data_IF_251727843691
#
_entry.id   IF_251727843691
#
_cell.length_a   1.000
_cell.length_b   1.000
_cell.length_c   1.000
_cell.angle_alpha   90.00
_cell.angle_beta   90.00
_cell.angle_gamma   90.00
#
_symmetry.space_group_name_H-M   'P 1'
#
loop_
_entity.id
_entity.type
_entity.pdbx_description
1 polymer ?
#
# COMPACT_ATOMS: atom_id res chain seq x y z
N UNK A 1 -56.75 21.46 32.57
CA UNK A 1 -55.90 21.50 31.80
C UNK A 1 -55.01 20.03 31.28
N UNK A 2 -55.12 18.75 31.00
CA UNK A 2 -53.80 17.80 31.19
C UNK A 2 -53.58 17.72 29.71
N UNK A 3 -53.95 18.62 28.91
CA UNK A 3 -53.74 18.58 27.11
C UNK A 3 -52.05 19.17 26.74
N UNK A 4 -52.10 19.64 27.66
CA UNK A 4 -50.54 20.75 26.85
C UNK A 4 -49.41 20.26 27.28
N UNK A 5 -49.53 19.61 28.53
CA UNK A 5 -48.25 18.71 28.53
C UNK A 5 -48.01 17.11 27.92
N UNK A 6 -48.94 16.78 27.48
CA UNK A 6 -48.72 15.56 26.83
C UNK A 6 -48.61 15.89 25.36
N UNK A 7 -48.75 17.14 24.87
CA UNK A 7 -48.89 17.30 23.39
C UNK A 7 -46.67 18.13 23.21
N UNK A 8 -46.57 18.58 24.72
CA UNK A 8 -44.74 18.79 24.73
C UNK A 8 -43.71 17.41 24.87
N UNK A 9 -44.62 16.89 25.78
CA UNK A 9 -43.89 15.44 26.09
C UNK A 9 -43.56 14.62 24.71
N UNK A 10 -44.92 14.47 23.77
CA UNK A 10 -44.32 14.37 22.59
C UNK A 10 -43.21 14.42 20.91
N UNK A 11 -44.02 15.96 21.39
CA UNK A 11 -42.67 17.27 20.49
C UNK A 11 -41.68 16.73 20.74
N UNK A 12 -40.82 16.95 22.35
CA UNK A 12 -39.77 16.16 22.67
C UNK A 12 -39.33 14.80 22.48
N UNK A 13 -40.49 13.85 22.31
CA UNK A 13 -39.51 12.54 22.06
C UNK A 13 -39.13 12.12 20.66
N UNK A 14 -40.36 13.35 19.79
CA UNK A 14 -39.97 13.31 18.36
C UNK A 14 -38.53 13.95 18.48
N UNK A 15 -38.44 14.84 18.70
CA UNK A 15 -37.25 15.58 18.44
C UNK A 15 -35.79 14.77 18.79
N UNK A 16 -36.02 14.03 20.22
CA UNK A 16 -35.21 13.52 20.76
C UNK A 16 -34.88 12.38 19.62
N UNK A 17 -36.22 11.40 19.04
CA UNK A 17 -35.45 10.59 18.47
C UNK A 17 -34.57 10.42 17.04
N UNK A 18 -35.06 12.38 16.33
CA UNK A 18 -34.43 12.72 14.86
C UNK A 18 -33.29 12.73 15.26
N UNK A 19 -32.12 13.70 16.36
CA UNK A 19 -31.44 13.63 16.72
C UNK A 19 -30.45 12.18 17.18
N UNK A 20 -31.11 11.28 17.47
CA UNK A 20 -30.38 9.84 17.85
C UNK A 20 -30.04 9.39 16.55
N UNK A 21 -31.23 9.47 15.78
CA UNK A 21 -30.89 8.85 14.73
C UNK A 21 -29.81 9.49 13.54
N UNK A 22 -29.15 11.05 13.48
CA UNK A 22 -29.02 11.81 12.90
C UNK A 22 -27.34 11.30 13.56
N UNK A 23 -27.29 11.23 14.63
CA UNK A 23 -26.12 11.14 15.34
C UNK A 23 -25.42 9.42 14.99
N UNK A 24 -26.67 8.82 15.02
CA UNK A 24 -25.97 7.27 15.02
C UNK A 24 -25.54 6.90 13.17
N UNK A 25 -26.54 7.81 12.06
CA UNK A 25 -25.86 7.80 10.97
C UNK A 25 -24.59 8.46 10.60
N UNK A 26 -24.07 9.57 11.33
CA UNK A 26 -22.75 10.00 11.26
C UNK A 26 -22.01 8.90 11.71
N UNK A 27 -22.29 8.42 12.93
CA UNK A 27 -21.59 7.31 13.46
C UNK A 27 -21.14 6.24 12.60
N UNK A 28 -22.13 5.69 11.81
CA UNK A 28 -21.93 4.80 10.51
C UNK A 28 -20.95 5.48 9.78
N UNK A 29 -21.21 6.71 9.07
CA UNK A 29 -20.50 6.83 8.12
C UNK A 29 -18.94 7.00 8.98
N UNK A 30 -18.56 7.15 9.93
CA UNK A 30 -17.45 7.09 10.24
C UNK A 30 -16.65 6.18 10.36
N UNK A 31 -17.32 5.27 10.87
CA UNK A 31 -17.02 3.37 10.61
C UNK A 31 -16.75 2.72 9.26
N UNK A 32 -17.46 3.86 8.37
CA UNK A 32 -17.47 3.38 7.02
C UNK A 32 -15.98 4.03 6.50
N UNK A 33 -15.71 5.38 6.97
CA UNK A 33 -14.04 6.04 6.98
C UNK A 33 -13.41 5.34 7.75
N UNK A 34 -13.42 4.81 8.78
CA UNK A 34 -12.58 4.19 9.40
C UNK A 34 -12.39 2.73 8.44
N UNK A 35 -12.91 2.03 7.66
CA UNK A 35 -13.19 0.81 6.88
C UNK A 35 -11.89 1.13 5.30
N UNK A 36 -12.68 2.10 5.27
CA UNK A 36 -11.45 2.32 3.65
C UNK A 36 -10.31 3.02 4.10
N UNK A 37 -10.08 3.52 5.14
CA UNK A 37 -8.32 3.78 5.82
C UNK A 37 -7.74 2.49 6.02
N UNK A 38 -9.00 1.43 6.86
CA UNK A 38 -8.06 0.05 7.14
C UNK A 38 -8.08 -0.17 5.85
N UNK A 39 -8.84 -0.67 5.02
CA UNK A 39 -8.78 -1.18 3.58
C UNK A 39 -7.43 -0.74 2.93
N UNK A 40 -7.63 0.68 2.64
CA UNK A 40 -6.13 1.10 1.65
C UNK A 40 -4.89 1.37 2.68
N UNK A 41 -4.73 1.01 4.04
CA UNK A 41 -3.39 0.34 4.60
C UNK A 41 -3.00 -0.80 4.06
N UNK A 42 -4.09 -1.86 4.33
CA UNK A 42 -3.91 -3.16 3.78
C UNK A 42 -4.32 -3.67 2.62
N UNK A 43 -4.92 -3.25 1.56
CA UNK A 43 -4.43 -3.77 -0.04
C UNK A 43 -4.73 -2.26 -0.42
N UNK A 44 -3.66 -2.16 -0.61
CA UNK A 44 -2.86 -0.43 -1.23
C UNK A 44 -2.96 -0.51 -3.00
N UNK A 45 -3.15 -1.83 -3.19
CA UNK A 45 -3.63 -1.88 -4.67
C UNK A 45 -5.16 -2.77 -5.03
N UNK A 46 -6.03 -2.44 -5.93
CA UNK A 46 -5.84 -1.01 -6.74
C UNK A 46 -5.83 -0.23 -5.93
N UNK A 47 -5.20 1.17 -6.23
CA UNK A 47 -5.45 2.16 -5.51
C UNK A 47 -6.85 3.10 -5.49
N UNK A 48 -7.23 3.36 -4.45
CA UNK A 48 -9.07 3.77 -4.08
C UNK A 48 -8.59 5.17 -4.29
N UNK A 49 -9.48 6.37 -4.29
CA UNK A 49 -9.25 7.71 -4.19
C UNK A 49 -8.65 8.43 -3.03
N UNK A 50 -8.93 7.23 -1.73
CA UNK A 50 -7.81 7.93 -0.91
C UNK A 50 -6.13 7.89 -0.82
N UNK A 51 -5.70 6.61 -1.69
CA UNK A 51 -4.25 5.98 -1.84
C UNK A 51 -4.29 6.38 -3.23
N UNK A 52 -4.54 7.07 -3.91
CA UNK A 52 -4.55 7.49 -5.11
C UNK A 52 -2.85 7.98 -5.67
N UNK A 53 -2.48 8.86 -4.51
CA UNK A 53 -1.23 9.55 -4.23
C UNK A 53 -0.58 9.20 -3.36
N UNK A 54 0.92 9.41 -3.20
CA UNK A 54 0.76 9.42 -1.42
C UNK A 54 1.29 10.69 -1.25
N UNK A 55 0.38 12.49 -1.53
CA UNK A 55 -0.35 13.27 -0.73
C UNK A 55 -1.40 13.09 -0.41
N UNK A 56 -2.19 12.56 -1.11
CA UNK A 56 -3.78 11.83 -0.94
C UNK A 56 -3.93 11.47 0.39
N UNK A 57 -2.40 9.83 0.45
CA UNK A 57 -3.00 9.15 1.27
C UNK A 57 -2.51 9.66 2.47
N UNK A 58 -1.50 10.75 2.98
CA UNK A 58 -0.79 11.65 4.32
C UNK A 58 -2.17 12.23 4.16
N UNK A 59 -2.52 12.95 3.25
CA UNK A 59 -3.61 14.20 4.11
C UNK A 59 -4.83 13.14 4.30
N UNK A 60 -5.45 12.22 3.70
CA UNK A 60 -6.50 11.68 4.49
C UNK A 60 -6.24 10.89 5.82
N UNK A 61 -4.89 10.42 6.02
CA UNK A 61 -4.72 9.96 7.05
C UNK A 61 -4.52 10.54 9.01
N UNK A 62 -3.92 11.87 7.92
CA UNK A 62 -4.31 13.19 8.76
C UNK A 62 -5.39 13.53 9.35
N UNK A 63 -6.21 13.66 8.20
CA UNK A 63 -7.63 14.36 8.35
C UNK A 63 -8.28 13.10 9.39
N UNK A 64 -8.24 11.82 9.35
CA UNK A 64 -9.08 10.54 9.95
C UNK A 64 -8.31 10.74 11.00
N UNK A 65 -7.39 11.38 11.69
CA UNK A 65 -7.07 12.06 12.86
C UNK A 65 -7.84 12.62 13.73
N UNK A 66 -7.67 13.70 13.05
CA UNK A 66 -8.69 15.34 13.19
C UNK A 66 -10.08 15.04 13.65
N UNK A 67 -10.87 14.38 12.15
CA UNK A 67 -11.82 13.93 12.35
C UNK A 67 -12.53 13.08 13.99
N UNK A 68 -11.37 11.79 14.11
CA UNK A 68 -11.89 11.05 15.23
C UNK A 68 -11.93 11.48 16.11
N UNK A 69 -10.73 12.49 16.87
CA UNK A 69 -10.46 13.33 17.78
C UNK A 69 -11.88 14.09 18.23
N UNK A 70 -12.20 14.94 17.12
CA UNK A 70 -13.55 15.58 17.03
C UNK A 70 -14.92 15.05 17.31
N UNK A 71 -14.96 14.21 16.74
CA UNK A 71 -16.15 13.22 16.56
C UNK A 71 -15.95 12.24 18.20
N UNK A 72 -15.02 11.74 18.98
CA UNK A 72 -14.64 10.92 19.97
C UNK A 72 -15.52 12.55 20.94
N UNK A 73 -15.13 13.36 21.35
CA UNK A 73 -15.46 14.74 22.02
C UNK A 73 -16.89 15.27 21.96
N UNK A 74 -17.25 14.68 20.59
CA UNK A 74 -18.84 15.23 20.51
C UNK A 74 -19.88 13.89 20.91
N UNK A 75 -18.86 12.52 20.34
CA UNK A 75 -19.54 11.72 21.41
C UNK A 75 -19.61 11.47 22.87
N UNK A 76 -18.21 11.85 23.43
CA UNK A 76 -18.58 12.46 24.82
C UNK A 76 -19.59 13.30 25.14
N UNK A 77 -19.73 14.14 24.79
CA UNK A 77 -20.89 15.08 24.79
C UNK A 77 -22.20 14.26 24.77
N UNK A 78 -22.69 14.06 23.85
CA UNK A 78 -23.94 13.09 23.87
C UNK A 78 -24.08 11.95 24.82
N UNK A 79 -22.79 11.27 25.26
CA UNK A 79 -22.69 10.09 26.27
C UNK A 79 -23.39 10.94 27.51
N UNK A 80 -22.21 11.80 28.12
CA UNK A 80 -22.78 12.54 29.15
C UNK A 80 -24.05 13.16 29.41
N UNK A 81 -24.62 13.80 28.13
CA UNK A 81 -26.10 14.25 28.16
C UNK A 81 -27.15 12.76 28.37
N UNK A 82 -27.04 12.13 27.67
CA UNK A 82 -27.55 10.82 27.96
C UNK A 82 -27.69 10.18 29.05
N UNK A 83 -26.51 10.19 29.36
CA UNK A 83 -26.49 9.27 31.02
C UNK A 83 -27.08 10.45 32.10
N UNK A 84 -27.37 11.37 32.03
CA UNK A 84 -27.42 12.43 33.02
C UNK A 84 -29.36 12.24 33.04
N UNK A 85 -29.86 12.53 31.66
CA UNK A 85 -31.52 11.87 31.57
C UNK A 85 -31.72 10.65 32.05
N UNK A 86 -30.70 9.71 31.67
CA UNK A 86 -31.51 8.55 32.30
C UNK A 86 -31.04 8.19 33.69
N UNK A 87 -30.06 8.89 34.53
CA UNK A 87 -29.76 9.15 36.05
C UNK A 87 -31.12 9.72 36.34
N UNK A 88 -31.86 10.86 36.20
CA UNK A 88 -33.15 11.32 36.54
C UNK A 88 -34.29 10.50 36.22
N UNK A 89 -34.40 9.37 35.15
CA UNK A 89 -35.28 8.66 34.89
C UNK A 89 -35.41 7.07 36.06
N UNK A 90 -34.08 6.63 35.94
CA UNK A 90 -34.02 5.29 36.76
C UNK A 90 -33.56 5.79 38.10
N UNK A 91 -33.51 6.32 38.93
CA UNK A 91 -32.86 6.77 40.41
C UNK A 91 -32.52 4.93 41.18
N UNK A 92 -33.10 4.52 41.07
CA UNK A 92 -32.95 3.22 42.17
C UNK A 92 -32.31 2.21 40.98
N UNK A 93 -32.37 1.88 39.67
CA UNK A 93 -31.25 1.12 38.64
C UNK A 93 -30.62 1.72 38.08
N UNK A 94 -30.33 2.95 38.36
CA UNK A 94 -29.24 3.62 37.55
C UNK A 94 -27.65 3.37 37.27
N UNK A 95 -27.31 2.64 38.52
CA UNK A 95 -26.02 1.97 38.95
C UNK A 95 -25.71 0.51 38.05
N UNK A 96 -26.36 -0.20 37.81
CA UNK A 96 -26.61 -1.59 36.98
C UNK A 96 -26.84 -1.25 35.38
N UNK A 97 -27.42 0.23 35.13
CA UNK A 97 -27.53 0.44 33.74
C UNK A 97 -26.18 1.16 33.45
N UNK A 98 -25.82 2.00 34.14
CA UNK A 98 -24.10 2.68 34.23
C UNK A 98 -23.09 1.37 33.80
N UNK A 99 -23.09 0.32 34.46
CA UNK A 99 -22.34 -0.05 34.39
C UNK A 99 -21.98 -1.28 33.21
N UNK A 100 -23.25 -1.17 32.28
CA UNK A 100 -23.29 -1.95 31.25
C UNK A 100 -23.25 -0.80 30.05
N UNK A 101 -23.73 0.41 30.48
CA UNK A 101 -23.50 1.68 28.96
C UNK A 101 -21.95 1.81 29.19
N UNK A 102 -21.72 2.29 30.34
CA UNK A 102 -19.85 3.02 30.21
C UNK A 102 -19.11 2.17 29.55
N UNK A 103 -18.66 0.65 29.52
CA UNK A 103 -18.18 0.22 27.75
C UNK A 103 -18.39 0.62 26.88
N UNK A 104 -19.73 0.66 26.33
CA UNK A 104 -20.37 0.88 24.97
C UNK A 104 -19.94 2.51 24.47
N UNK A 105 -20.50 3.19 25.99
CA UNK A 105 -19.82 4.57 26.20
C UNK A 105 -18.48 4.69 25.71
N UNK A 106 -17.61 4.17 26.15
CA UNK A 106 -16.09 4.22 26.22
C UNK A 106 -15.75 4.03 24.89
N UNK A 107 -16.68 2.59 23.89
CA UNK A 107 -16.00 2.36 22.55
C UNK A 107 -16.47 3.46 21.76
N UNK A 108 -17.58 4.08 21.91
CA UNK A 108 -18.00 5.38 20.83
C UNK A 108 -16.86 6.54 21.15
N UNK A 109 -16.76 6.81 22.28
CA UNK A 109 -15.87 8.15 22.71
C UNK A 109 -14.42 8.30 21.47
N UNK A 110 -13.95 6.45 22.05
CA UNK A 110 -12.69 6.04 22.02
C UNK A 110 -12.45 5.99 20.56
N UNK A 111 -13.60 5.00 19.77
CA UNK A 111 -13.76 3.95 19.09
C UNK A 111 -12.64 5.40 17.57
N UNK A 112 -13.69 6.09 17.65
CA UNK A 112 -13.24 6.86 16.13
C UNK A 112 -12.10 7.16 16.53
N UNK A 113 -11.28 7.45 17.13
CA UNK A 113 -9.79 8.16 17.61
C UNK A 113 -8.79 6.89 17.42
N UNK A 114 -8.99 5.74 17.62
CA UNK A 114 -8.22 4.49 18.58
C UNK A 114 -8.22 3.32 17.47
N UNK A 115 -9.58 3.15 16.62
CA UNK A 115 -9.96 2.16 16.32
C UNK A 115 -9.05 1.71 15.02
N UNK A 116 -8.49 2.92 14.01
CA UNK A 116 -7.53 2.54 12.94
C UNK A 116 -6.60 1.99 13.50
N UNK A 117 -5.93 2.42 14.81
CA UNK A 117 -4.80 1.75 15.18
C UNK A 117 -4.66 0.46 15.98
N UNK A 118 -5.96 0.24 16.53
CA UNK A 118 -6.04 -1.39 16.92
C UNK A 118 -6.25 -2.31 16.04
N UNK A 119 -7.22 -1.73 14.76
CA UNK A 119 -7.90 -2.34 13.82
C UNK A 119 -6.76 -2.88 12.85
N UNK A 120 -5.80 -1.72 11.94
CA UNK A 120 -5.23 -1.78 11.46
C UNK A 120 -3.96 -3.29 11.71
N UNK A 121 -3.21 -3.32 12.98
CA UNK A 121 -2.63 -4.29 12.88
C UNK A 121 -2.90 -5.92 13.03
N UNK A 122 -4.72 -5.86 13.56
CA UNK A 122 -5.58 -7.27 13.21
C UNK A 122 -5.58 -7.02 11.73
N UNK A 123 -6.16 -6.59 10.98
CA UNK A 123 -6.37 -6.37 9.23
C UNK A 123 -5.15 -6.79 8.95
N UNK A 124 -4.12 -6.35 8.85
CA UNK A 124 -2.81 -6.71 8.13
C UNK A 124 -2.35 -8.07 8.47
N UNK A 125 -2.53 -8.46 9.37
CA UNK A 125 -1.93 -9.79 10.26
C UNK A 125 -3.12 -10.91 9.32
N UNK A 126 -4.68 -10.61 9.19
CA UNK A 126 -5.53 -11.26 8.18
C UNK A 126 -4.82 -10.96 7.33
N UNK A 127 -4.72 -10.09 6.61
CA UNK A 127 -4.19 -10.12 5.03
C UNK A 127 -2.84 -10.82 4.58
N UNK A 128 -2.09 -10.63 5.32
CA UNK A 128 -0.91 -11.44 5.43
C UNK A 128 -0.99 -12.51 5.77
N UNK A 129 -2.21 -13.34 6.28
CA UNK A 129 -2.43 -14.90 6.26
C UNK A 129 -3.18 -15.33 5.01
N UNK A 130 -4.10 -14.52 4.72
CA UNK A 130 -5.13 -14.76 3.60
C UNK A 130 -5.10 -13.81 2.11
N UNK A 131 -4.23 -12.79 1.96
CA UNK A 131 -3.90 -12.06 0.79
C UNK A 131 -4.04 -12.93 -0.04
N UNK A 132 -3.14 -13.82 -0.43
CA UNK A 132 -2.59 -14.42 -1.42
C UNK A 132 -3.04 -16.09 -1.25
N UNK A 133 -4.07 -16.39 -1.06
CA UNK A 133 -5.01 -17.47 -0.88
C UNK A 133 -5.82 -18.19 -2.59
N UNK A 134 -5.78 -17.26 -3.28
CA UNK A 134 -6.53 -17.16 -4.31
C UNK A 134 -4.80 -17.39 -5.43
N UNK A 135 -4.35 -17.06 -5.05
CA UNK A 135 -2.96 -17.53 -6.03
C UNK A 135 -2.18 -18.44 -6.21
N UNK A 136 -1.60 -18.94 -6.80
CA UNK A 136 -1.07 -20.27 -7.19
C UNK A 136 0.21 -20.41 -6.34
N UNK A 137 0.64 -18.77 -6.48
CA UNK A 137 2.68 -18.70 -5.51
C UNK A 137 2.12 -17.53 -4.77
N UNK A 138 2.48 -17.76 -3.62
CA UNK A 138 3.17 -16.88 -2.64
C UNK A 138 4.80 -16.24 -2.79
N UNK A 139 4.92 -15.32 -2.78
CA UNK A 139 6.23 -15.22 -2.44
C UNK A 139 6.56 -14.03 -1.82
N UNK A 140 7.61 -14.00 -0.43
CA UNK A 140 8.10 -13.75 0.61
C UNK A 140 9.41 -12.85 -0.18
N UNK A 141 9.39 -11.84 -0.14
CA UNK A 141 10.58 -10.65 -0.25
C UNK A 141 10.79 -10.16 0.92
N UNK A 142 11.93 -10.75 1.29
CA UNK A 142 12.75 -10.30 3.25
C UNK A 142 14.01 -9.79 2.26
N UNK A 143 14.02 -8.55 2.39
CA UNK A 143 15.33 -7.22 2.23
C UNK A 143 15.70 -7.23 3.79
N UNK A 144 17.49 -7.34 3.42
CA UNK A 144 18.33 -7.05 4.81
C UNK A 144 18.07 -5.58 5.16
N UNK A 145 17.42 -5.45 7.00
CA UNK A 145 17.74 -4.23 7.51
C UNK A 145 18.63 -3.43 7.39
N UNK A 146 18.88 -2.23 7.74
CA UNK A 146 19.97 -1.60 7.75
C UNK A 146 20.79 -1.21 9.36
N UNK A 147 20.01 -2.02 10.57
CA UNK A 147 20.18 -2.16 11.53
C UNK A 147 20.48 -3.26 12.44
N UNK A 148 20.35 -4.11 10.80
CA UNK A 148 20.56 -5.99 10.89
C UNK A 148 21.63 -6.70 11.32
N UNK A 149 21.96 -7.86 11.37
CA UNK A 149 22.90 -8.44 10.94
C UNK A 149 24.08 -8.33 9.72
N UNK A 150 25.20 -7.41 10.05
CA UNK A 150 25.78 -7.50 8.46
C UNK A 150 25.70 -8.58 7.38
N UNK A 151 25.70 -9.95 7.82
CA UNK A 151 25.63 -10.79 6.86
C UNK A 151 23.84 -11.57 6.56
N UNK A 152 23.11 -11.05 6.41
CA UNK A 152 22.05 -11.69 6.18
C UNK A 152 21.54 -10.81 4.91
N UNK A 153 21.52 -11.95 3.65
CA UNK A 153 21.25 -11.64 2.51
C UNK A 153 19.50 -11.11 2.38
N UNK A 154 19.55 -10.34 1.14
CA UNK A 154 17.95 -10.43 0.92
C UNK A 154 17.38 -11.71 0.18
N UNK A 155 16.53 -12.29 0.30
CA UNK A 155 16.11 -13.45 -0.21
C UNK A 155 14.57 -12.87 -0.38
N UNK A 156 14.01 -13.79 -1.62
CA UNK A 156 12.89 -14.02 -2.14
C UNK A 156 12.31 -15.38 -2.13
N UNK A 157 11.52 -15.83 -1.05
CA UNK A 157 11.09 -16.96 -0.72
C UNK A 157 9.74 -17.55 -1.88
N UNK A 158 9.87 -18.33 -2.10
CA UNK A 158 8.56 -18.69 -3.42
C UNK A 158 7.97 -19.77 -2.52
N UNK A 159 6.33 -19.76 -2.53
CA UNK A 159 6.14 -20.91 -1.50
C UNK A 159 4.82 -21.27 -2.21
N UNK A 160 3.70 -22.66 -2.09
CA UNK A 160 2.67 -22.99 -2.70
C UNK A 160 1.73 -23.42 -1.83
N UNK A 161 0.86 -22.63 -1.26
CA UNK A 161 -0.01 -22.74 0.05
C UNK A 161 1.23 -21.96 0.86
N UNK A 162 1.32 -23.22 1.69
CA UNK A 162 2.25 -22.91 3.16
C UNK A 162 3.57 -23.89 3.22
N UNK A 163 4.04 -24.45 1.62
CA UNK A 163 4.70 -25.03 1.27
C UNK A 163 6.03 -24.04 0.60
N UNK A 164 7.33 -23.76 1.84
CA UNK A 164 8.53 -23.52 0.69
C UNK A 164 8.78 -24.16 -0.29
N UNK A 165 9.03 -23.72 -1.34
CA UNK A 165 9.35 -25.02 -3.18
C UNK A 165 10.94 -24.26 -2.98
N UNK A 166 11.72 -22.69 -3.24
CA UNK A 166 12.72 -22.60 -3.09
C UNK A 166 13.07 -21.16 -3.30
N UNK A 167 14.30 -20.51 -3.05
CA UNK A 167 14.65 -19.33 -2.36
C UNK A 167 16.03 -18.55 -3.51
N UNK A 168 15.47 -17.27 -4.20
CA UNK A 168 16.46 -16.66 -4.40
C UNK A 168 16.91 -15.63 -3.71
N UNK A 169 17.86 -15.24 -4.08
CA UNK A 169 19.38 -13.94 -3.33
C UNK A 169 19.26 -12.89 -4.30
N UNK A 170 19.35 -11.56 -4.09
CA UNK A 170 19.66 -10.57 -4.62
C UNK A 170 21.03 -10.62 -4.57
N UNK A 171 21.54 -9.81 -5.38
CA UNK A 171 22.79 -9.35 -5.57
C UNK A 171 23.39 -8.44 -6.15
N UNK A 172 23.76 -7.10 -5.33
CA UNK A 172 24.29 -5.65 -6.00
C UNK A 172 26.28 -5.97 -6.74
N UNK A 173 25.85 -5.93 -7.28
CA UNK A 173 27.39 -6.41 -8.05
C UNK A 173 28.21 -4.86 -8.30
N UNK A 174 27.33 -3.70 -8.84
CA UNK A 174 27.82 -2.24 -8.78
C UNK A 174 26.33 -1.84 -8.79
N UNK A 175 26.44 -0.06 -8.44
CA UNK A 175 25.23 0.87 -8.65
C UNK A 175 24.41 0.44 -9.82
N UNK A 176 24.31 0.04 -10.81
CA UNK A 176 23.60 -0.10 -11.83
C UNK A 176 23.76 -1.57 -12.38
N UNK A 177 24.38 -2.51 -12.02
CA UNK A 177 24.38 -4.16 -11.81
C UNK A 177 24.02 -4.87 -11.22
N UNK A 178 22.70 -4.92 -10.47
CA UNK A 178 22.47 -6.33 -10.14
C UNK A 178 21.62 -8.11 -10.50
N UNK A 179 21.74 -8.64 -9.64
CA UNK A 179 21.78 -10.21 -10.39
C UNK A 179 20.43 -10.57 -9.34
N UNK A 180 19.40 -11.45 -9.40
CA UNK A 180 18.85 -12.11 -8.75
C UNK A 180 18.80 -13.66 -9.40
N UNK A 181 18.98 -14.53 -8.47
CA UNK A 181 19.60 -15.69 -8.61
C UNK A 181 18.84 -16.98 -7.67
N UNK A 182 18.74 -18.21 -8.07
CA UNK A 182 18.66 -18.78 -7.55
C UNK A 182 19.16 -19.11 -6.13
N UNK A 183 19.03 -19.30 -4.88
CA UNK A 183 19.65 -19.84 -3.81
C UNK A 183 19.51 -21.19 -2.92
N UNK A 184 18.47 -21.72 -3.09
CA UNK A 184 18.54 -22.96 -2.44
C UNK A 184 16.93 -23.63 -3.01
N UNK A 185 17.23 -24.66 -3.31
CA UNK A 185 15.72 -25.82 -3.59
C UNK A 185 15.67 -26.42 -2.61
N UNK A 186 14.15 -25.86 -1.41
CA UNK A 186 13.64 -25.58 -0.14
C UNK A 186 12.94 -27.06 0.01
N UNK A 187 12.33 -27.26 -1.03
CA UNK A 187 11.34 -28.71 -0.94
C UNK A 187 12.11 -29.63 -1.58
N UNK A 188 12.28 -30.70 -0.46
CA UNK A 188 12.66 -32.07 -0.57
C UNK A 188 12.21 -32.97 -1.77
N UNK A 189 11.00 -32.35 -2.28
CA UNK A 189 10.21 -33.23 -3.78
C UNK A 189 10.70 -32.17 -4.93
N UNK A 190 10.83 -31.46 -4.61
CA UNK A 190 11.80 -30.59 -6.17
C UNK A 190 13.23 -30.38 -5.67
N UNK A 191 14.15 -31.11 -5.04
CA UNK A 191 15.53 -30.88 -5.19
C UNK A 191 15.27 -32.52 -5.59
N UNK A 192 14.37 -33.27 -5.37
CA UNK A 192 14.57 -34.90 -5.87
C UNK A 192 14.26 -35.08 -7.37
N UNK A 193 13.31 -34.45 -7.77
CA UNK A 193 12.51 -33.99 -9.37
C UNK A 193 12.74 -32.96 -9.17
N UNK A 194 13.38 -32.86 -10.29
CA UNK A 194 14.02 -31.56 -11.12
C UNK A 194 13.38 -31.03 -12.09
N UNK A 195 12.44 -32.41 -12.75
CA UNK A 195 11.24 -32.56 -13.88
C UNK A 195 9.86 -31.67 -13.30
N UNK A 196 10.14 -31.38 -12.07
CA UNK A 196 8.16 -30.98 -11.57
C UNK A 196 8.70 -29.73 -12.17
N UNK A 197 7.05 -29.55 -12.68
CA UNK A 197 6.90 -28.19 -13.40
C UNK A 197 6.90 -26.85 -12.81
N UNK A 198 7.20 -27.23 -10.72
CA UNK A 198 7.23 -26.14 -10.11
C UNK A 198 8.93 -26.16 -9.66
N UNK A 199 9.48 -26.74 -10.79
CA UNK A 199 11.26 -26.52 -10.04
C UNK A 199 11.64 -25.20 -11.30
N UNK A 200 12.49 -24.28 -10.82
CA UNK A 200 12.47 -22.87 -11.36
C UNK A 200 13.55 -23.21 -12.64
N UNK A 201 12.74 -23.03 -13.60
CA UNK A 201 13.95 -22.85 -15.06
C UNK A 201 14.88 -21.98 -14.97
N UNK A 202 14.81 -20.80 -14.16
CA UNK A 202 15.32 -19.80 -14.70
C UNK A 202 16.92 -19.88 -13.51
N UNK A 203 17.98 -19.57 -13.71
CA UNK A 203 18.68 -19.85 -12.86
C UNK A 203 18.94 -18.54 -12.41
N UNK A 204 20.05 -17.44 -12.85
CA UNK A 204 19.59 -16.28 -12.68
C UNK A 204 19.45 -14.56 -13.95
N UNK A 205 19.04 -13.95 -13.12
CA UNK A 205 18.39 -12.71 -13.84
C UNK A 205 19.43 -11.78 -13.54
N UNK A 206 19.78 -10.67 -14.52
CA UNK A 206 20.86 -9.34 -14.59
C UNK A 206 19.95 -8.36 -14.79
N UNK A 207 19.80 -7.42 -14.40
CA UNK A 207 19.22 -6.02 -14.23
C UNK A 207 20.35 -5.40 -14.66
N UNK A 208 20.51 -4.67 -15.98
CA UNK A 208 21.12 -3.51 -16.36
C UNK A 208 20.29 -1.85 -16.31
N UNK A 209 20.48 -1.02 -15.24
CA UNK A 209 20.06 -0.24 -14.91
C UNK A 209 20.70 1.07 -16.08
N UNK A 210 21.38 0.94 -16.72
CA UNK A 210 22.41 1.92 -17.70
C UNK A 210 21.52 1.77 -19.17
N UNK A 211 20.92 0.67 -19.39
CA UNK A 211 19.45 0.56 -20.80
C UNK A 211 18.59 0.29 -20.31
N UNK A 212 18.45 -0.11 -19.05
CA UNK A 212 17.28 -0.38 -18.54
C UNK A 212 16.61 -2.02 -19.28
N UNK A 213 17.72 -2.75 -19.26
CA UNK A 213 18.27 -3.88 -19.92
C UNK A 213 17.89 -5.09 -18.70
N UNK A 214 17.08 -6.33 -19.19
CA UNK A 214 17.22 -7.90 -18.62
C UNK A 214 17.90 -9.03 -19.45
N UNK A 215 18.86 -9.45 -18.66
CA UNK A 215 18.90 -10.74 -19.70
C UNK A 215 19.05 -11.72 -18.31
N UNK A 216 18.41 -13.14 -18.54
CA UNK A 216 18.28 -14.50 -17.95
C UNK A 216 19.13 -15.20 -18.02
N UNK A 217 19.71 -16.23 -17.40
CA UNK A 217 20.40 -17.46 -17.46
C UNK A 217 19.36 -18.51 -17.52
N UNK A 218 18.99 -19.61 -17.72
CA UNK A 218 18.42 -20.83 -17.90
C UNK A 218 19.30 -21.92 -17.30
N UNK A 219 19.17 -23.01 -16.45
CA UNK A 219 19.49 -24.26 -16.57
C UNK A 219 18.87 -25.18 -17.61
N UNK A 220 19.89 -26.15 -18.55
CA UNK A 220 19.54 -26.82 -19.39
C UNK A 220 19.30 -27.81 -18.97
N UNK A 221 19.49 -28.51 -17.65
CA UNK A 221 19.41 -30.05 -17.06
C UNK A 221 19.67 -29.60 -15.34
N UNK A 222 19.06 -30.29 -14.38
CA UNK A 222 19.32 -30.65 -12.99
C UNK A 222 20.67 -30.58 -12.57
N UNK A 223 21.69 -31.00 -13.43
CA UNK A 223 23.05 -31.65 -13.29
C UNK A 223 23.94 -31.09 -13.90
N UNK A 224 23.69 -30.01 -14.60
CA UNK A 224 24.46 -28.86 -15.55
C UNK A 224 24.75 -27.89 -15.18
N UNK A 225 26.02 -27.35 -14.45
CA UNK A 225 26.21 -26.00 -14.44
C UNK A 225 26.30 -25.18 -15.78
N UNK A 226 26.17 -25.74 -16.98
CA UNK A 226 26.03 -24.78 -17.82
C UNK A 226 24.80 -23.86 -18.23
N UNK A 227 24.80 -23.13 -17.55
CA UNK A 227 23.80 -22.00 -17.31
C UNK A 227 23.75 -21.76 -19.29
N UNK A 228 22.67 -21.14 -19.59
CA UNK A 228 22.29 -20.55 -21.29
C UNK A 228 21.42 -19.21 -21.26
N UNK A 229 21.65 -18.39 -21.69
CA UNK A 229 20.70 -17.54 -22.35
C UNK A 229 19.65 -17.56 -23.00
N UNK A 230 18.67 -17.40 -21.80
CA UNK A 230 17.18 -17.78 -22.08
C UNK A 230 16.12 -16.97 -22.27
N UNK A 231 16.44 -15.59 -21.57
CA UNK A 231 15.60 -14.54 -21.41
C UNK A 231 16.27 -13.57 -21.99
N UNK A 232 15.51 -12.22 -22.38
CA UNK A 232 16.14 -11.05 -22.89
C UNK A 232 14.88 -10.13 -22.75
N UNK A 233 14.92 -9.01 -22.74
CA UNK A 233 14.18 -8.10 -22.73
C UNK A 233 14.74 -6.75 -21.92
N UNK A 234 13.79 -5.11 -21.74
CA UNK A 234 13.88 -3.86 -20.86
C UNK A 234 12.54 -4.49 -20.27
N UNK A 235 13.07 -3.06 -19.42
CA UNK A 235 11.98 -3.16 -18.18
C UNK A 235 11.97 -1.10 -18.10
N UNK A 236 11.39 -0.96 -17.90
CA UNK A 236 10.95 0.62 -17.40
C UNK A 236 11.00 1.12 -16.48
N UNK A 237 11.40 1.11 -14.82
CA UNK A 237 11.17 1.33 -13.95
C UNK A 237 10.53 2.63 -13.43
N UNK A 238 9.91 3.48 -14.87
CA UNK A 238 9.61 4.83 -14.39
C UNK A 238 8.19 4.63 -13.74
N UNK A 239 7.57 5.65 -13.67
CA UNK A 239 6.26 6.00 -12.81
C UNK A 239 5.47 4.86 -12.92
N UNK A 240 5.11 4.29 -14.34
CA UNK A 240 4.60 3.43 -14.99
C UNK A 240 5.03 2.28 -15.14
N UNK A 241 5.58 1.48 -14.60
CA UNK A 241 6.27 0.03 -14.19
C UNK A 241 6.12 -0.42 -15.63
N UNK A 242 6.78 -1.41 -16.49
CA UNK A 242 6.92 -1.89 -17.52
C UNK A 242 7.65 -3.23 -18.02
N UNK A 243 7.16 -4.42 -18.36
CA UNK A 243 8.24 -5.07 -18.92
C UNK A 243 8.31 -5.80 -20.28
N UNK A 244 8.74 -5.89 -21.29
CA UNK A 244 8.79 -6.42 -22.89
C UNK A 244 9.86 -7.08 -22.31
N UNK A 245 9.47 -8.63 -22.49
CA UNK A 245 10.37 -10.21 -22.02
C UNK A 245 10.20 -10.83 -23.46
N UNK A 246 11.31 -11.55 -23.46
CA UNK A 246 11.06 -12.64 -24.68
C UNK A 246 11.96 -13.59 -24.07
N UNK A 247 11.37 -15.06 -23.92
CA UNK A 247 11.27 -16.11 -23.46
C UNK A 247 12.42 -17.13 -24.68
N UNK A 248 13.55 -16.84 -25.16
CA UNK A 248 14.13 -17.20 -25.93
C UNK A 248 14.09 -18.72 -26.49
N UNK A 249 13.51 -19.65 -25.24
CA UNK A 249 13.46 -21.35 -25.47
C UNK A 249 12.22 -21.65 -26.20
N UNK A 250 10.98 -20.73 -25.76
CA UNK A 250 9.80 -20.59 -26.69
C UNK A 250 9.71 -19.65 -27.77
N UNK A 251 10.42 -18.47 -28.01
CA UNK A 251 10.51 -17.69 -28.55
C UNK A 251 9.11 -16.73 -28.76
N UNK A 252 8.51 -16.78 -27.30
CA UNK A 252 7.09 -15.58 -26.33
C UNK A 252 7.99 -14.88 -26.06
N UNK A 253 7.12 -13.45 -26.48
CA UNK A 253 7.46 -12.30 -26.43
C UNK A 253 5.99 -12.06 -25.30
N UNK A 254 6.62 -11.28 -23.93
CA UNK A 254 5.37 -10.76 -23.10
C UNK A 254 4.92 -9.18 -22.70
N UNK A 255 4.46 -8.72 -22.86
CA UNK A 255 4.78 -7.38 -22.58
C UNK A 255 3.33 -7.08 -21.10
N UNK A 256 4.22 -6.79 -20.10
CA UNK A 256 3.62 -6.85 -18.54
C UNK A 256 3.19 -4.96 -18.52
N UNK A 257 2.27 -4.31 -18.08
CA UNK A 257 2.33 -3.43 -17.41
C UNK A 257 1.42 -3.49 -15.72
N UNK A 258 2.04 -2.03 -15.22
CA UNK A 258 1.70 -2.11 -14.10
C UNK A 258 0.13 -1.05 -14.19
N UNK A 259 -1.04 -1.72 -13.62
CA UNK A 259 -2.01 -1.09 -13.71
C UNK A 259 -2.27 0.40 -13.28
N UNK A 260 -1.10 1.10 -11.49
CA UNK A 260 -1.39 2.00 -10.85
C UNK A 260 0.02 2.92 -11.73
N UNK A 261 0.06 3.97 -11.47
CA UNK A 261 1.29 5.19 -11.32
C UNK A 261 1.84 5.16 -10.20
N UNK A 262 3.48 5.46 -10.32
CA UNK A 262 4.25 6.12 -9.14
C UNK A 262 4.15 4.19 -8.36
N UNK A 263 4.71 3.39 -8.66
CA UNK A 263 4.74 1.80 -8.19
C UNK A 263 5.35 1.68 -7.10
N UNK A 264 6.75 2.66 -7.07
CA UNK A 264 8.24 2.67 -6.01
C UNK A 264 7.68 4.23 -5.23
N UNK A 265 7.78 4.15 -3.67
CA UNK A 265 7.84 5.28 -3.07
C UNK A 265 9.12 5.15 -1.98
N UNK A 266 9.38 6.42 -1.75
CA UNK A 266 10.97 6.37 -0.89
C UNK A 266 10.27 6.11 0.64
N UNK A 267 8.89 6.24 1.27
CA UNK A 267 8.76 6.39 2.32
C UNK A 267 7.38 4.99 2.58
N UNK A 268 7.12 4.59 1.36
CA UNK A 268 6.48 3.20 1.47
C UNK A 268 7.12 1.80 0.56
N UNK A 269 6.37 0.77 0.92
CA UNK A 269 6.87 -0.59 0.48
C UNK A 269 6.54 -0.37 -1.11
N UNK A 270 6.80 -1.04 -1.91
CA UNK A 270 6.47 -1.13 -3.85
C UNK A 270 5.17 -1.37 -3.40
N UNK A 271 4.41 -1.30 -4.52
CA UNK A 271 2.80 -1.22 -4.63
C UNK A 271 2.42 -1.65 -6.08
N UNK A 272 2.12 -2.43 -6.69
CA UNK A 272 2.54 -3.15 -8.02
C UNK A 272 1.05 -4.07 -8.24
N UNK A 273 0.65 -3.51 -9.56
CA UNK A 273 -0.07 -4.41 -9.87
C UNK A 273 0.42 -5.08 -11.54
N UNK A 274 0.93 -5.96 -11.87
CA UNK A 274 1.08 -5.95 -12.90
C UNK A 274 0.14 -6.77 -14.21
N UNK A 275 -0.21 -6.41 -14.97
CA UNK A 275 -1.16 -7.44 -16.15
C UNK A 275 -0.40 -7.64 -17.29
N UNK A 276 -0.51 -8.57 -17.96
CA UNK A 276 -0.11 -8.89 -19.25
C UNK A 276 -0.89 -7.93 -20.40
N UNK A 277 0.04 -7.38 -21.27
CA UNK A 277 -0.98 -6.41 -21.54
C UNK A 277 -2.00 -6.64 -23.23
N UNK A 278 -1.29 -7.69 -23.31
CA UNK A 278 -2.70 -8.72 -24.53
C UNK A 278 -3.53 -9.21 -23.87
N UNK A 279 -3.60 -9.94 -23.06
CA UNK A 279 -5.03 -10.54 -22.31
C UNK A 279 -5.65 -9.97 -21.57
N UNK A 280 -4.68 -8.59 -20.64
CA UNK A 280 -5.44 -8.33 -19.50
C UNK A 280 -5.21 -8.61 -18.38
N UNK A 281 -4.92 -10.27 -18.40
CA UNK A 281 -4.97 -10.97 -16.78
C UNK A 281 -3.74 -10.06 -16.51
N UNK A 282 -4.35 -10.45 -14.81
CA UNK A 282 -3.43 -10.15 -13.60
C UNK A 282 -2.21 -10.77 -13.52
N UNK A 283 -0.83 -10.70 -13.34
CA UNK A 283 -0.06 -11.94 -13.30
C UNK A 283 0.90 -11.82 -12.26
N UNK A 284 0.93 -10.89 -11.43
CA UNK A 284 1.61 -10.11 -10.32
C UNK A 284 0.99 -9.32 -9.65
N UNK A 285 0.62 -9.26 -8.06
CA UNK A 285 0.56 -7.93 -7.12
C UNK A 285 1.14 -7.87 -6.07
N UNK A 286 1.87 -6.72 -5.38
CA UNK A 286 2.11 -6.67 -4.28
C UNK A 286 1.22 -6.90 -3.03
N UNK A 287 0.89 -7.63 -1.90
CA UNK A 287 -0.36 -7.54 -0.84
C UNK A 287 0.41 -6.70 -0.49
N UNK A 288 0.43 -7.02 0.99
CA UNK A 288 1.16 -6.26 2.62
C UNK A 288 2.42 -6.66 2.81
N UNK A 289 2.70 -5.56 3.55
CA UNK A 289 4.49 -6.00 4.08
C UNK A 289 3.77 -6.59 5.53
N UNK A 290 4.61 -7.58 6.44
CA UNK A 290 4.43 -8.60 7.42
C UNK A 290 3.94 -7.03 8.75
N UNK A 291 3.07 -7.66 9.78
CA UNK A 291 2.93 -6.94 11.08
C UNK A 291 4.41 -6.55 11.81
N UNK A 292 4.75 -5.58 12.04
CA UNK A 292 6.21 -5.21 13.04
C UNK A 292 7.23 -5.87 12.31
N UNK A 293 7.04 -5.83 10.71
CA UNK A 293 8.25 -6.13 10.52
C UNK A 293 8.13 -5.75 8.66
N UNK A 294 8.49 -4.52 8.16
CA UNK A 294 8.74 -3.64 7.36
C UNK A 294 10.05 -4.59 6.37
N UNK A 295 10.46 -5.23 6.83
CA UNK A 295 11.62 -5.82 5.94
C UNK A 295 10.61 -6.87 4.87
N UNK A 296 9.63 -7.46 5.13
CA UNK A 296 9.28 -8.24 4.96
C UNK A 296 7.60 -8.06 3.99
N UNK A 297 8.00 -7.94 2.74
CA UNK A 297 6.67 -8.00 1.64
C UNK A 297 5.91 -9.01 1.10
N UNK A 298 4.84 -9.23 1.24
CA UNK A 298 4.21 -10.68 0.46
C UNK A 298 3.89 -10.12 -1.03
N UNK A 299 4.20 -10.88 -1.63
CA UNK A 299 3.40 -10.75 -3.47
C UNK A 299 3.00 -12.04 -3.74
N UNK A 300 1.82 -11.78 -4.40
CA UNK A 300 0.93 -13.21 -4.94
C UNK A 300 1.53 -13.27 -6.73
N UNK A 301 1.51 -14.26 -7.07
CA UNK A 301 1.67 -14.44 -8.42
C UNK A 301 0.12 -15.52 -9.28
N UNK A 302 -0.32 -15.73 -10.35
CA UNK A 302 -1.37 -16.33 -10.63
C UNK A 302 -0.81 -17.27 -11.18
N UNK A 303 0.32 -17.81 -12.03
CA UNK A 303 1.20 -19.34 -12.32
C UNK A 303 2.57 -19.24 -11.68
N UNK A 304 3.21 -20.34 -12.49
CA UNK A 304 4.43 -20.52 -11.93
C UNK A 304 5.26 -20.36 -12.33
N UNK A 305 7.14 -19.64 -12.44
CA UNK A 305 7.88 -20.26 -12.19
C UNK A 305 8.03 -19.60 -13.84
N UNK A 306 7.59 -18.44 -14.35
CA UNK A 306 7.68 -17.88 -16.01
C UNK A 306 8.84 -16.89 -15.60
N UNK A 307 9.18 -15.97 -16.92
CA UNK A 307 9.90 -14.78 -16.95
C UNK A 307 8.92 -13.93 -16.74
N UNK A 308 7.93 -13.72 -16.89
CA UNK A 308 6.53 -13.05 -16.59
C UNK A 308 6.31 -12.81 -15.04
N UNK A 309 6.92 -13.81 -14.28
CA UNK A 309 7.26 -13.22 -12.71
C UNK A 309 8.16 -13.42 -12.39
N UNK A 310 9.45 -14.35 -12.35
CA UNK A 310 10.87 -14.05 -11.59
C UNK A 310 11.20 -12.48 -12.46
N UNK A 311 11.33 -12.17 -13.67
CA UNK A 311 11.75 -10.63 -14.14
C UNK A 311 11.25 -9.73 -13.30
N UNK A 312 9.94 -9.36 -12.96
CA UNK A 312 9.09 -8.44 -12.16
C UNK A 312 9.42 -8.52 -10.68
N UNK A 313 9.51 -9.55 -10.02
CA UNK A 313 9.77 -9.73 -8.98
C UNK A 313 11.29 -9.51 -8.25
N UNK A 314 12.53 -9.62 -9.06
CA UNK A 314 14.08 -9.32 -8.95
C UNK A 314 13.36 -7.35 -8.35
N UNK A 315 12.82 -6.72 -10.09
CA UNK A 315 13.01 -5.10 -9.78
C UNK A 315 11.95 -5.18 -8.73
N UNK A 316 11.05 -5.39 -7.99
CA UNK A 316 10.30 -5.20 -7.03
C UNK A 316 10.82 -5.40 -6.20
N UNK A 317 12.05 -6.32 -5.80
CA UNK A 317 12.56 -6.43 -4.53
C UNK A 317 13.89 -6.00 -4.36
N UNK A 318 14.28 -5.37 -5.24
CA UNK A 318 15.05 -3.87 -5.18
C UNK A 318 14.56 -2.92 -4.71
N UNK A 319 13.54 -2.50 -5.17
CA UNK A 319 12.37 -1.31 -4.32
C UNK A 319 12.34 -1.55 -3.01
N UNK A 320 11.79 -3.07 -2.76
CA UNK A 320 11.30 -3.21 -1.54
C UNK A 320 12.84 -3.11 -0.53
N UNK A 321 14.38 -3.27 -1.05
CA UNK A 321 15.50 -3.49 -0.15
C UNK A 321 15.67 -1.62 0.58
N UNK A 322 15.31 -0.98 -0.63
CA UNK A 322 15.02 0.55 -0.26
C UNK A 322 14.43 1.17 0.74
N UNK A 323 13.06 0.72 -0.06
CA UNK A 323 12.20 1.08 1.65
C UNK A 323 12.67 0.21 2.73
N UNK A 324 12.88 -1.19 3.11
CA UNK A 324 13.41 -1.60 4.18
C UNK A 324 14.47 -0.80 5.03
N UNK A 325 15.91 -0.49 4.36
CA UNK A 325 16.61 0.28 5.05
C UNK A 325 15.91 1.59 5.25
N UNK A 326 14.96 2.47 4.66
CA UNK A 326 14.53 3.50 5.37
C UNK A 326 13.61 2.81 6.97
N UNK A 327 12.82 1.92 6.37
CA UNK A 327 11.60 2.26 7.43
C UNK A 327 12.92 1.72 8.55
N UNK A 328 13.89 0.63 8.78
CA UNK A 328 14.87 0.50 9.97
C UNK A 328 15.98 1.17 10.30
N UNK A 329 16.04 2.38 9.57
CA UNK A 329 17.08 3.62 10.02
C UNK A 329 16.39 4.60 11.03
N UNK A 330 14.86 4.52 10.64
CA UNK A 330 13.79 5.43 11.56
C UNK A 330 13.71 4.89 13.03
N UNK A 331 13.77 3.29 12.99
CA UNK A 331 13.56 2.50 14.27
C UNK A 331 15.07 2.55 14.59
N UNK A 332 16.02 2.56 14.19
CA UNK A 332 17.41 3.10 15.10
C UNK A 332 17.76 4.21 15.83
N UNK A 333 17.09 5.13 15.04
CA UNK A 333 17.08 6.67 15.21
C UNK A 333 15.91 6.75 16.33
N UNK A 334 15.97 6.58 17.71
CA UNK A 334 14.93 6.76 18.60
C UNK A 334 14.72 7.99 18.82
N UNK A 335 13.27 8.84 18.45
CA UNK A 335 12.90 9.71 19.00
C UNK A 335 14.03 11.11 19.35
N UNK A 336 14.43 11.18 18.35
CA UNK A 336 15.24 12.86 18.74
C UNK A 336 14.84 13.70 17.13
N UNK A 337 13.60 14.24 17.31
CA UNK A 337 13.52 15.33 16.42
C UNK A 337 14.23 16.23 16.09
N UNK A 338 15.26 16.49 15.69
CA UNK A 338 15.88 17.41 14.96
C UNK A 338 16.57 17.43 13.50
N UNK A 339 15.66 18.07 12.57
CA UNK A 339 16.35 18.07 11.22
C UNK A 339 17.10 17.52 10.46
N UNK A 340 16.58 16.93 9.36
CA UNK A 340 17.44 17.19 7.63
C UNK A 340 18.55 16.72 8.04
N UNK A 341 18.21 15.40 7.59
CA UNK A 341 19.31 14.69 6.76
C UNK A 341 18.52 13.97 5.67
N UNK A 342 19.03 14.59 4.67
CA UNK A 342 18.52 13.94 3.21
C UNK A 342 19.24 12.81 2.91
N UNK A 343 18.67 11.60 2.88
CA UNK A 343 18.95 10.21 2.69
C UNK A 343 18.74 10.53 1.09
N UNK A 344 20.47 10.51 0.48
CA UNK A 344 20.82 10.23 -0.64
C UNK A 344 19.74 8.56 -0.96
N UNK A 345 18.76 8.44 -1.89
CA UNK A 345 18.21 7.60 -2.61
C UNK A 345 19.64 6.15 -2.96
N UNK A 346 19.42 4.89 -2.62
CA UNK A 346 20.08 3.92 -3.15
C UNK A 346 20.64 4.73 -5.21
N UNK A 347 22.12 4.70 -4.95
CA UNK A 347 22.89 5.03 -6.53
C UNK A 347 22.48 3.99 -7.52
N UNK A 348 21.82 4.46 -8.61
CA UNK A 348 21.05 3.60 -9.28
C UNK A 348 19.64 3.82 -10.00
N UNK A 349 18.80 4.47 -8.92
CA UNK A 349 17.14 4.27 -9.08
C UNK A 349 17.17 6.06 -9.14
N UNK A 350 16.54 6.39 -10.68
CA UNK A 350 16.31 7.87 -10.79
C UNK A 350 15.59 8.17 -10.00
N UNK A 351 15.34 9.33 -9.09
CA UNK A 351 14.23 10.00 -8.49
C UNK A 351 14.25 10.95 -9.14
N UNK A 352 12.40 10.13 -9.74
CA UNK A 352 11.58 11.13 -10.49
C UNK A 352 10.04 11.99 -9.58
N UNK A 353 10.81 12.68 -8.18
CA UNK A 353 9.98 13.32 -7.77
C UNK A 353 10.64 14.89 -7.37
N UNK A 354 11.57 15.28 -8.56
CA UNK A 354 11.74 16.89 -8.98
C UNK A 354 10.27 17.53 -8.59
N UNK A 355 9.41 17.97 -8.15
CA UNK A 355 8.84 19.04 -7.87
C UNK A 355 9.30 20.01 -6.85
N UNK A 356 10.59 20.87 -7.00
CA UNK A 356 10.74 22.08 -5.78
C UNK A 356 10.31 23.17 -5.95
N UNK A 357 9.26 23.66 -4.81
CA UNK A 357 8.93 24.44 -4.36
C UNK A 357 9.56 24.91 -4.09
N UNK A 358 10.19 26.47 -4.11
CA UNK A 358 11.13 27.51 -3.28
C UNK A 358 10.42 28.39 -2.33
N UNK A 359 11.36 27.65 -1.25
CA UNK A 359 11.22 28.22 0.05
C UNK A 359 11.71 29.61 0.04
N UNK A 360 10.58 30.59 0.57
CA UNK A 360 11.47 31.93 0.61
C UNK A 360 12.26 32.05 1.82
N UNK A 361 13.01 33.13 1.66
CA UNK A 361 13.70 34.47 2.75
C UNK A 361 13.97 34.90 2.43
N UNK A 362 13.39 36.18 3.33
CA UNK A 362 13.44 37.81 2.50
C UNK A 362 14.86 38.31 2.53
N UNK A 363 15.18 39.46 1.71
CA UNK A 363 16.19 40.19 1.90
C UNK A 363 15.30 41.71 0.61
N UNK A 364 15.29 43.11 1.43
CA UNK A 364 14.64 43.89 1.00
C UNK A 364 15.42 44.64 -0.27
N UNK A 365 14.68 45.35 -1.14
CA UNK A 365 14.96 46.41 -2.11
C UNK A 365 13.58 46.84 -2.51
N UNK A 366 13.74 48.21 -2.59
CA UNK A 366 12.82 49.23 -3.36
C UNK A 366 12.93 49.14 -5.04
N UNK A 367 11.75 48.78 -5.29
CA UNK A 367 11.66 49.61 -6.90
C UNK A 367 10.18 49.67 -7.34
N UNK A 368 10.35 51.00 -7.68
CA UNK A 368 8.71 51.62 -8.44
C UNK A 368 8.81 50.81 -9.68
N UNK A 369 7.11 51.13 -10.21
CA UNK A 369 6.47 50.80 -11.78
C UNK A 369 5.80 49.90 -11.58
N UNK A 370 4.35 50.57 -11.66
CA UNK A 370 3.73 50.70 -12.80
C UNK A 370 3.63 49.66 -13.65
N UNK A 371 2.62 48.98 -13.72
CA UNK A 371 1.80 48.80 -14.92
C UNK A 371 0.57 47.73 -15.40
N UNK A 372 -0.51 49.07 -15.04
CA UNK A 372 -1.67 48.31 -15.97
C UNK A 372 -1.83 46.88 -16.56
N UNK A 373 -3.30 47.35 -16.31
CA UNK A 373 -4.69 46.49 -16.80
C UNK A 373 -4.83 45.03 -17.91
N UNK A 374 -5.10 44.10 -17.19
CA UNK A 374 -5.70 43.06 -18.40
C UNK A 374 -7.37 42.47 -18.07
N UNK A 375 -8.00 42.65 -17.98
CA UNK A 375 -9.39 42.47 -17.59
C UNK A 375 -9.47 41.63 -19.07
N UNK A 376 -9.91 40.18 -18.80
CA UNK A 376 -10.67 39.78 -20.16
C UNK A 376 -11.90 38.28 -19.41
N UNK A 377 -13.28 38.94 -19.58
CA UNK A 377 -14.48 37.88 -19.58
C UNK A 377 -14.55 37.73 -20.58
N UNK A 378 -15.13 36.40 -20.44
CA UNK A 378 -16.48 35.65 -21.02
C UNK A 378 -16.07 35.33 -22.29
N UNK A 379 -16.93 34.35 -22.81
CA UNK A 379 -17.06 33.57 -24.23
C UNK A 379 -17.76 32.07 -23.62
N UNK A 380 -18.92 31.88 -23.78
CA UNK A 380 -19.38 30.65 -23.96
C UNK A 380 -19.80 30.13 -25.82
N UNK A 381 -19.84 28.94 -26.08
CA UNK A 381 -20.76 28.25 -26.72
C UNK A 381 -21.31 27.02 -26.97
N UNK A 382 -22.50 27.32 -26.93
CA UNK A 382 -23.17 25.81 -26.99
C UNK A 382 -23.12 24.79 -28.57
N UNK A 383 -23.18 24.14 -28.88
CA UNK A 383 -23.40 23.19 -29.99
C UNK A 383 -23.58 21.88 -30.19
N UNK A 384 -24.17 21.29 -29.98
CA UNK A 384 -24.52 20.43 -30.34
C UNK A 384 -24.76 19.89 -31.78
N UNK A 385 -24.42 18.63 -32.45
CA UNK A 385 -25.33 18.43 -33.32
C UNK A 385 -25.14 16.87 -33.64
N UNK A 386 -26.02 16.04 -34.17
CA UNK A 386 -26.47 14.60 -34.66
C UNK A 386 -25.98 14.16 -35.41
N UNK A 387 -25.61 12.49 -35.00
CA UNK A 387 -24.75 12.06 -36.53
C UNK A 387 -24.82 10.50 -36.29
N UNK A 388 -26.49 9.55 -36.48
CA UNK A 388 -26.57 8.47 -36.80
C UNK A 388 -26.11 7.98 -38.11
N UNK A 389 -25.92 6.37 -38.79
CA UNK A 389 -25.61 6.01 -40.25
C UNK A 389 -24.19 5.20 -40.13
N UNK A 390 -24.17 3.87 -39.93
CA UNK A 390 -24.66 3.05 -40.63
C UNK A 390 -24.12 1.62 -39.84
#
# INVERSE_FOLDING_TARGET
MPNSRRKRNALFCIKLTIILLIWLLINIADGVWIYFYIHASIYPNPRTIPNATNSGWGAYSAMMFIFGFVWGLFNLRVCLGFLGLLQEYLSQKATFTGFILSPIAAVLILGPFFSPWIARPLAQNAAWNHGCDKYAIQIILKANASNGVIYQPSIASYFQGNTALYSYEMLQSSADLWSFGIRSIDSPDLAQNQTASLYPSISNITYNFTDDSVSGNCSSSPSNVTTTTCIEGFFNPNNSLSFNLTDLRTNTTTELRAVDKQWTFTDYAPSVVLRDSDSGTEVIRTDVTKKNDCTQLKVCAVQNNGADIVVPIGLIFIQQMGYASYCTDLQGTGSTTTGGQTNTPLAGVPDTSGGSIPAGAGGGGDDAGDDDDGDSSDGGSEGGDDGGGE
#
